data_IF_232305743750
#
_entry.id   IF_232305743750
#
_cell.length_a   1.000
_cell.length_b   1.000
_cell.length_c   1.000
_cell.angle_alpha   90.00
_cell.angle_beta   90.00
_cell.angle_gamma   90.00
#
_symmetry.space_group_name_H-M   'P 1'
#
loop_
_entity.id
_entity.type
_entity.pdbx_description
1 polymer ?
#
# COMPACT_ATOMS: atom_id res chain seq x y z
N UNK A 1 -0.33 9.77 3.92
CA UNK A 1 -0.52 8.52 5.78
C UNK A 1 -2.20 9.53 5.89
N UNK A 2 -3.05 8.64 6.74
CA UNK A 2 -4.12 9.17 7.31
C UNK A 2 -3.68 10.08 8.27
N UNK A 3 -4.28 11.09 8.67
CA UNK A 3 -4.08 12.14 9.74
C UNK A 3 -4.11 11.38 11.17
N UNK A 4 -2.59 11.68 11.89
CA UNK A 4 -2.78 10.98 12.91
C UNK A 4 -1.72 9.53 12.97
N UNK A 5 -1.51 9.19 11.89
CA UNK A 5 -0.67 7.67 11.44
C UNK A 5 0.91 8.51 12.39
N UNK A 6 1.41 7.27 13.08
CA UNK A 6 2.84 7.35 13.57
C UNK A 6 3.78 6.72 13.20
N UNK A 7 5.00 7.24 12.90
CA UNK A 7 5.88 6.46 12.74
C UNK A 7 6.08 4.78 13.29
N UNK A 8 5.98 4.34 12.09
CA UNK A 8 5.76 2.88 12.74
C UNK A 8 4.38 1.98 12.23
N UNK A 9 3.91 2.98 12.12
CA UNK A 9 2.07 2.28 11.55
C UNK A 9 2.29 1.24 10.23
N UNK A 10 1.67 0.07 10.36
CA UNK A 10 1.96 -0.71 9.62
C UNK A 10 0.83 -0.70 8.78
N UNK A 11 1.26 -0.22 7.24
CA UNK A 11 0.53 0.02 6.18
C UNK A 11 -0.12 -1.46 5.71
N UNK A 12 -1.43 -1.82 6.09
CA UNK A 12 -1.79 -3.43 5.25
C UNK A 12 -3.35 -3.15 3.73
N UNK A 13 -3.15 -3.93 3.24
CA UNK A 13 -3.74 -4.07 1.89
C UNK A 13 -5.32 -4.35 2.71
N UNK A 14 -6.51 -4.23 2.24
CA UNK A 14 -8.06 -4.58 2.44
C UNK A 14 -7.80 -6.01 2.11
N UNK A 15 -8.11 -6.72 2.92
CA UNK A 15 -8.13 -8.51 2.69
C UNK A 15 -6.36 -9.13 2.92
N UNK A 16 -5.40 -8.38 3.31
CA UNK A 16 -4.45 -8.82 3.16
C UNK A 16 -3.61 -8.51 4.87
N UNK A 17 -4.77 -8.26 6.08
CA UNK A 17 -4.30 -7.81 7.18
C UNK A 17 -4.23 -8.89 8.44
N UNK A 18 -4.32 -10.27 7.69
CA UNK A 18 -3.66 -10.84 8.76
C UNK A 18 -2.11 -11.60 8.09
N UNK A 19 -1.69 -11.17 6.90
CA UNK A 19 -0.47 -12.10 6.47
C UNK A 19 0.27 -11.29 7.06
N UNK A 20 1.28 -12.54 8.09
CA UNK A 20 2.91 -11.88 8.71
C UNK A 20 3.77 -11.56 7.12
N UNK A 21 4.11 -10.35 7.57
CA UNK A 21 5.31 -9.92 6.46
C UNK A 21 6.78 -10.76 6.51
N UNK A 22 7.15 -11.44 5.50
CA UNK A 22 8.44 -11.83 5.89
C UNK A 22 9.28 -10.76 6.36
N UNK A 23 10.26 -10.87 7.25
CA UNK A 23 11.19 -10.66 7.96
C UNK A 23 12.53 -9.86 6.25
N UNK A 24 12.56 -10.73 5.74
CA UNK A 24 13.07 -9.98 4.78
C UNK A 24 12.76 -10.24 3.77
N UNK A 25 12.42 -9.14 2.98
CA UNK A 25 11.84 -9.30 1.25
C UNK A 25 13.24 -9.51 0.66
N UNK A 26 13.04 -11.24 0.37
CA UNK A 26 14.67 -11.68 -0.55
C UNK A 26 14.62 -10.85 -2.17
N UNK A 27 15.74 -10.08 -2.61
CA UNK A 27 15.49 -9.49 -3.89
C UNK A 27 14.96 -10.51 -5.20
N UNK A 28 15.99 -11.61 -5.15
CA UNK A 28 15.58 -12.99 -5.55
C UNK A 28 14.42 -13.40 -5.77
N UNK A 29 13.34 -12.75 -5.24
CA UNK A 29 11.94 -13.21 -5.37
C UNK A 29 11.73 -12.30 -5.99
N UNK A 30 11.91 -11.00 -6.30
CA UNK A 30 11.74 -10.43 -7.26
C UNK A 30 9.90 -9.70 -6.55
N UNK A 31 9.73 -9.90 -5.37
CA UNK A 31 8.43 -9.31 -4.86
C UNK A 31 7.86 -8.67 -4.90
N UNK A 32 8.84 -7.33 -4.10
CA UNK A 32 8.65 -6.07 -4.69
C UNK A 32 8.73 -5.17 -5.78
N UNK A 33 9.33 -5.90 -6.64
CA UNK A 33 9.17 -5.93 -8.15
C UNK A 33 7.40 -5.73 -8.86
N UNK A 34 7.11 -6.79 -8.53
CA UNK A 34 6.10 -7.44 -8.61
C UNK A 34 4.59 -6.76 -7.86
N UNK A 35 5.05 -6.23 -6.85
CA UNK A 35 3.70 -5.89 -6.08
C UNK A 35 3.62 -4.34 -7.06
N UNK A 36 4.41 -3.63 -6.99
CA UNK A 36 4.90 -2.39 -7.48
C UNK A 36 4.28 -1.86 -8.91
N UNK A 37 4.62 -2.80 -9.71
CA UNK A 37 3.78 -3.01 -11.15
C UNK A 37 2.28 -2.76 -10.59
N UNK A 38 1.52 -3.44 -9.70
CA UNK A 38 0.42 -3.83 -9.54
C UNK A 38 -0.02 -2.47 -8.75
N UNK A 39 0.88 -1.37 -7.60
CA UNK A 39 0.53 -0.38 -7.08
C UNK A 39 -0.35 0.62 -7.75
N UNK A 40 -1.15 1.48 -7.35
CA UNK A 40 -1.21 2.52 -7.87
C UNK A 40 -2.34 3.23 -7.34
N UNK A 41 -2.59 4.41 -7.75
CA UNK A 41 -3.32 5.01 -7.15
C UNK A 41 -4.84 5.33 -7.36
N UNK A 42 -6.06 5.04 -7.52
CA UNK A 42 -6.96 5.28 -8.13
C UNK A 42 -7.23 6.64 -8.06
N UNK A 43 -8.82 7.16 -8.69
CA UNK A 43 -9.35 8.01 -9.00
C UNK A 43 -9.97 8.69 -8.07
N UNK A 44 -9.82 8.50 -6.69
CA UNK A 44 -10.49 8.56 -5.64
C UNK A 44 -9.36 8.97 -4.71
N UNK A 45 -7.86 9.38 -5.14
CA UNK A 45 -6.48 9.44 -4.71
C UNK A 45 -6.43 8.54 -3.84
N UNK A 46 -6.86 7.52 -3.54
CA UNK A 46 -6.94 6.15 -2.43
C UNK A 46 -6.02 4.96 -3.32
N UNK A 47 -4.61 4.92 -2.74
CA UNK A 47 -3.41 3.97 -2.77
C UNK A 47 -4.16 2.01 -2.58
N UNK A 48 -4.02 1.68 -3.80
CA UNK A 48 -4.74 0.50 -4.31
C UNK A 48 -3.60 -0.84 -4.53
N UNK A 49 -3.99 -1.93 -4.71
CA UNK A 49 -3.09 -2.60 -4.90
C UNK A 49 -4.00 -4.08 -5.52
N UNK A 50 -3.77 -3.96 -6.89
CA UNK A 50 -4.80 -4.88 -7.48
C UNK A 50 -6.16 -5.01 -7.31
N UNK A 51 -6.88 -3.98 -6.95
CA UNK A 51 -7.98 -3.40 -6.17
C UNK A 51 -8.07 -3.26 -4.85
N UNK A 52 -6.87 -4.08 -4.03
CA UNK A 52 -7.30 -3.95 -2.80
C UNK A 52 -6.51 -2.63 -2.01
N UNK A 53 -7.73 -2.09 -1.39
CA UNK A 53 -7.33 -0.92 -0.96
C UNK A 53 -5.83 -0.27 0.45
N UNK A 54 -4.95 0.46 0.07
CA UNK A 54 -4.08 0.40 1.06
C UNK A 54 -4.90 1.14 2.45
N UNK A 55 -4.41 0.87 3.50
CA UNK A 55 -5.32 1.05 5.07
C UNK A 55 -4.06 0.97 5.84
N UNK A 56 -3.84 2.01 6.63
CA UNK A 56 -3.42 1.63 8.45
C UNK A 56 -4.60 1.31 9.57
N UNK A 57 -4.09 1.26 10.16
CA UNK A 57 -5.07 1.39 11.92
C UNK A 57 -6.10 2.46 11.63
N UNK A 58 -5.38 3.48 11.28
CA UNK A 58 -6.18 4.84 11.48
C UNK A 58 -7.42 5.08 10.08
N UNK A 59 -6.90 4.80 9.15
CA UNK A 59 -7.48 4.75 7.56
C UNK A 59 -7.16 4.94 6.39
N UNK A 60 -7.55 5.07 5.63
CA UNK A 60 -6.81 4.66 4.56
C UNK A 60 -6.22 5.58 3.99
N UNK A 61 -4.98 4.70 3.43
CA UNK A 61 -3.89 5.82 2.36
C UNK A 61 -4.25 6.57 1.50
N UNK A 62 -4.18 7.89 1.35
CA UNK A 62 -4.47 8.65 0.30
C UNK A 62 -3.47 9.17 -0.29
N UNK A 63 -3.28 9.75 -1.10
CA UNK A 63 -2.57 10.72 -2.05
C UNK A 63 -3.10 12.21 -1.80
N UNK A 64 -2.30 13.35 -1.64
CA UNK A 64 -2.45 14.47 -1.79
C UNK A 64 -3.37 15.17 -3.30
N UNK A 65 -2.74 14.91 -4.45
CA UNK A 65 -2.79 15.59 -5.39
C UNK A 65 -3.13 14.43 -6.34
N UNK A 66 -2.23 13.53 -6.22
CA UNK A 66 -2.09 12.15 -7.87
C UNK A 66 -3.43 11.46 -7.86
N UNK A 67 -3.87 11.34 -9.02
CA UNK A 67 -5.11 10.54 -9.12
C UNK A 67 -4.56 9.50 -10.55
N UNK A 68 -4.93 8.18 -10.47
CA UNK A 68 -4.78 7.14 -11.72
C UNK A 68 -3.26 7.49 -12.07
N UNK A 69 -2.31 7.45 -10.95
CA UNK A 69 -0.91 6.87 -11.07
C UNK A 69 -0.23 6.12 -10.57
N UNK A 70 0.49 5.01 -11.26
CA UNK A 70 1.62 4.10 -10.36
C UNK A 70 2.09 4.60 -9.66
N UNK A 71 2.23 3.67 -8.02
CA UNK A 71 2.97 4.05 -7.52
C UNK A 71 4.73 3.59 -7.25
N UNK A 72 5.47 4.34 -7.60
CA UNK A 72 6.84 3.92 -7.89
C UNK A 72 7.93 3.75 -6.66
#
# INVERSE_FOLDING_TARGET
PPQGSTPGDRVMFEGHEQGKPEEELKPKKKIWEKLQVDLRVNEKSIAEWQGNVMKTKLGNVTASSLKCVPIK
#
